data_IF_698190498267
#
_entry.id   IF_698190498267
#
_cell.length_a   1.000
_cell.length_b   1.000
_cell.length_c   1.000
_cell.angle_alpha   90.00
_cell.angle_beta   90.00
_cell.angle_gamma   90.00
#
_symmetry.space_group_name_H-M   'P 1'
#
loop_
_entity.id
_entity.type
_entity.pdbx_description
1 polymer ?
#
# COMPACT_ATOMS: atom_id res chain seq x y z
N UNK A 1 8.77 -15.00 1.57
CA UNK A 1 7.88 -13.68 1.26
C UNK A 1 6.39 -13.30 0.87
N UNK A 2 5.79 -14.40 0.47
CA UNK A 2 4.57 -14.40 0.49
C UNK A 2 3.46 -14.18 1.90
N UNK A 3 4.25 -14.60 2.93
CA UNK A 3 3.58 -14.32 4.03
C UNK A 3 3.65 -12.62 4.63
N UNK A 4 4.32 -11.91 4.18
CA UNK A 4 4.46 -10.64 4.32
C UNK A 4 3.04 -10.34 3.54
N UNK A 5 3.17 -10.36 2.23
CA UNK A 5 1.87 -10.00 1.24
C UNK A 5 0.45 -10.46 1.73
N UNK A 6 0.60 -12.30 2.10
CA UNK A 6 -0.97 -13.08 2.44
C UNK A 6 -1.33 -11.87 3.49
N UNK A 7 -0.54 -11.64 4.56
CA UNK A 7 -0.70 -10.59 5.84
C UNK A 7 -1.27 -9.83 5.78
N UNK A 8 -0.76 -8.94 4.62
CA UNK A 8 -1.11 -7.63 4.54
C UNK A 8 -2.25 -7.69 3.43
N UNK A 9 -2.79 -8.87 2.78
CA UNK A 9 -3.73 -8.88 1.87
C UNK A 9 -4.93 -9.14 2.56
N UNK A 10 -4.76 -9.58 4.10
CA UNK A 10 -5.68 -10.38 4.90
C UNK A 10 -6.23 -9.16 5.97
N UNK A 11 -5.49 -7.95 5.68
CA UNK A 11 -6.15 -6.70 6.62
C UNK A 11 -6.92 -5.58 5.57
N UNK A 12 -6.74 -6.17 4.26
CA UNK A 12 -7.47 -5.67 3.04
C UNK A 12 -8.61 -4.27 3.87
N UNK A 13 -8.96 -2.92 3.61
CA UNK A 13 -10.38 -2.60 3.45
C UNK A 13 -11.23 -3.32 3.03
N UNK A 14 -12.54 -3.12 3.98
CA UNK A 14 -13.78 -3.89 3.09
C UNK A 14 -14.57 -2.88 2.18
N UNK A 15 -14.29 -1.32 2.71
CA UNK A 15 -15.21 -0.22 1.86
C UNK A 15 -14.45 0.62 2.46
N UNK A 16 -14.95 2.13 1.88
CA UNK A 16 -14.34 3.48 2.24
C UNK A 16 -14.17 3.76 3.57
N UNK A 17 -14.89 3.62 4.25
CA UNK A 17 -15.09 3.78 5.85
C UNK A 17 -14.05 3.55 6.31
N UNK A 18 -13.67 1.69 6.01
CA UNK A 18 -12.42 1.18 6.65
C UNK A 18 -11.55 1.05 6.26
N UNK A 19 -11.45 2.04 5.12
CA UNK A 19 -10.16 2.55 3.86
C UNK A 19 -9.14 3.66 5.16
N UNK A 20 -10.14 4.40 5.77
CA UNK A 20 -8.89 5.53 6.43
C UNK A 20 -8.61 4.52 7.75
N UNK A 21 -9.20 3.96 8.15
CA UNK A 21 -8.68 3.11 9.63
C UNK A 21 -7.20 2.11 8.81
N UNK A 22 -7.63 1.80 8.28
CA UNK A 22 -6.39 0.94 7.59
C UNK A 22 -5.37 1.24 6.88
N UNK A 23 -5.15 2.56 6.62
CA UNK A 23 -4.01 3.53 6.16
C UNK A 23 -3.91 4.11 7.60
N UNK A 24 -3.94 4.12 8.07
CA UNK A 24 -3.60 4.38 9.91
C UNK A 24 -2.88 3.76 10.78
N UNK A 25 -3.36 2.49 10.67
CA UNK A 25 -2.97 1.27 10.61
C UNK A 25 -1.88 0.59 10.48
N UNK A 26 -1.81 0.53 9.49
CA UNK A 26 -1.16 -0.62 8.63
C UNK A 26 0.24 -0.52 8.70
N UNK A 27 1.12 0.83 8.59
CA UNK A 27 1.82 0.86 8.81
C UNK A 27 2.69 0.59 10.02
N UNK A 28 2.39 0.76 11.49
CA UNK A 28 2.54 0.21 12.70
C UNK A 28 2.38 -1.22 12.78
N UNK A 29 1.71 -1.40 12.39
CA UNK A 29 1.13 -2.84 11.94
C UNK A 29 2.33 -3.79 11.67
N UNK A 30 2.36 -3.39 10.14
CA UNK A 30 3.81 -3.62 9.69
C UNK A 30 5.38 -4.12 9.94
N UNK A 31 5.42 -2.54 10.32
CA UNK A 31 6.50 -2.58 11.49
C UNK A 31 6.81 -3.13 12.35
N UNK A 32 5.77 -3.46 13.58
CA UNK A 32 5.83 -4.65 14.60
C UNK A 32 5.77 -5.80 13.60
N UNK A 33 5.01 -6.12 13.26
CA UNK A 33 5.05 -7.89 12.85
C UNK A 33 6.05 -8.28 11.62
N UNK A 34 6.52 -7.16 10.96
CA UNK A 34 7.67 -7.90 10.06
C UNK A 34 8.82 -6.51 9.78
N UNK A 35 8.72 -5.43 10.72
CA UNK A 35 10.03 -4.37 10.76
C UNK A 35 11.47 -5.62 10.17
N UNK A 36 11.82 -6.43 11.29
CA UNK A 36 13.16 -7.04 10.79
C UNK A 36 13.09 -7.77 9.75
N UNK A 37 12.37 -8.46 9.14
CA UNK A 37 12.27 -9.04 7.98
C UNK A 37 12.81 -8.03 6.38
N UNK A 38 12.04 -6.63 6.65
CA UNK A 38 12.18 -5.60 6.09
C UNK A 38 13.63 -5.18 5.97
N UNK A 39 14.06 -5.08 7.14
CA UNK A 39 15.30 -4.15 7.28
C UNK A 39 16.24 -5.44 7.11
N UNK A 40 16.23 -6.95 7.14
CA UNK A 40 16.96 -7.85 6.34
C UNK A 40 17.12 -7.46 4.83
N UNK A 41 16.06 -7.48 4.60
CA UNK A 41 15.96 -7.49 2.84
C UNK A 41 16.35 -6.44 1.88
N UNK A 42 15.53 -5.32 2.87
CA UNK A 42 16.83 -4.30 2.31
C UNK A 42 18.18 -4.26 2.29
N UNK A 43 18.72 -4.81 3.25
CA UNK A 43 20.34 -4.91 3.48
C UNK A 43 20.88 -5.91 1.98
N UNK A 44 20.12 -7.12 1.74
CA UNK A 44 20.70 -8.10 1.05
C UNK A 44 20.31 -7.25 -0.28
N UNK A 45 19.04 -6.67 -0.43
CA UNK A 45 18.30 -6.45 -2.14
C UNK A 45 19.05 -5.14 -2.94
N UNK A 46 19.65 -4.58 -1.93
CA UNK A 46 20.33 -2.88 -2.24
C UNK A 46 21.86 -3.02 -2.47
N UNK A 47 22.30 -4.37 -1.73
CA UNK A 47 23.94 -4.80 -2.13
C UNK A 47 24.09 -4.62 -3.42
N UNK A 48 25.19 -4.18 -4.02
CA UNK A 48 25.62 -4.78 -5.59
C UNK A 48 25.54 -6.07 -5.99
N UNK A 49 25.98 -6.68 -5.30
CA UNK A 49 26.07 -7.84 -6.05
C UNK A 49 25.09 -8.81 -5.61
N UNK A 50 23.52 -8.49 -5.25
CA UNK A 50 22.34 -8.95 -5.12
C UNK A 50 21.37 -7.98 -5.52
N UNK A 51 21.55 -7.23 -6.38
CA UNK A 51 20.62 -5.87 -7.04
C UNK A 51 19.84 -6.88 -7.87
N UNK A 52 20.13 -7.40 -8.96
CA UNK A 52 19.31 -8.10 -9.96
C UNK A 52 18.47 -9.20 -9.44
N UNK A 53 18.57 -9.34 -8.29
CA UNK A 53 17.72 -10.72 -7.45
C UNK A 53 16.85 -9.82 -6.95
N UNK A 54 16.68 -8.74 -6.52
CA UNK A 54 16.00 -8.48 -5.64
C UNK A 54 14.88 -7.03 -6.70
N UNK A 55 15.51 -6.94 -8.24
CA UNK A 55 14.90 -6.32 -8.82
C UNK A 55 13.65 -7.38 -9.28
N UNK A 56 13.96 -8.55 -9.58
CA UNK A 56 12.94 -9.71 -10.04
C UNK A 56 12.26 -9.95 -9.03
N UNK A 57 12.86 -9.81 -7.62
CA UNK A 57 11.66 -10.71 -7.01
C UNK A 57 10.49 -9.12 -6.67
N UNK A 58 11.07 -8.07 -6.84
CA UNK A 58 9.76 -6.64 -7.20
C UNK A 58 9.29 -6.77 -8.51
N UNK A 59 9.52 -7.49 -9.30
CA UNK A 59 8.95 -7.71 -10.61
C UNK A 59 6.96 -8.58 -10.35
N UNK A 60 7.72 -9.90 -9.34
CA UNK A 60 6.72 -10.29 -9.24
C UNK A 60 5.65 -10.14 -7.88
N UNK A 61 6.23 -9.12 -6.89
CA UNK A 61 5.62 -8.36 -6.08
C UNK A 61 4.40 -7.37 -6.79
N UNK A 62 5.14 -6.82 -7.53
CA UNK A 62 4.30 -5.71 -8.56
C UNK A 62 2.80 -6.44 -9.26
N UNK A 63 3.02 -7.83 -9.81
CA UNK A 63 1.99 -8.69 -10.46
C UNK A 63 1.28 -8.62 -9.10
N UNK A 64 1.20 -9.26 -8.29
CA UNK A 64 0.52 -9.90 -7.09
C UNK A 64 -0.67 -8.69 -6.70
N UNK A 65 0.20 -7.22 -6.13
CA UNK A 65 -0.33 -6.27 -5.92
C UNK A 65 -1.66 -5.59 -6.74
N UNK A 66 -1.17 -5.67 -7.98
CA UNK A 66 -1.90 -5.36 -9.40
C UNK A 66 -2.93 -6.38 -9.20
N UNK A 67 -2.77 -7.58 -8.87
CA UNK A 67 -4.38 -8.22 -8.62
C UNK A 67 -5.27 -8.30 -7.85
N UNK A 68 -4.57 -7.80 -5.95
CA UNK A 68 -5.11 -6.94 -4.93
C UNK A 68 -5.44 -5.83 -5.72
N UNK A 69 -5.14 -4.67 -6.34
CA UNK A 69 -5.98 -3.99 -6.54
C UNK A 69 -6.81 -3.75 -7.15
N UNK A 70 -7.09 -4.86 -8.23
CA UNK A 70 -8.09 -4.87 -8.69
C UNK A 70 -9.20 -5.76 -8.08
N UNK A 71 -9.14 -6.61 -6.86
CA UNK A 71 -9.80 -6.75 -5.90
C UNK A 71 -10.42 -5.90 -5.07
N UNK A 72 -9.83 -4.88 -4.87
CA UNK A 72 -10.28 -3.61 -3.94
C UNK A 72 -11.67 -2.79 -4.80
N UNK A 73 -10.60 -2.61 -6.07
CA UNK A 73 -11.97 -1.88 -6.97
C UNK A 73 -13.52 -1.79 -6.90
N UNK A 74 -14.19 -2.35 -6.97
CA UNK A 74 -15.44 -2.94 -6.68
C UNK A 74 -15.58 -2.91 -5.35
N UNK A 75 -14.81 -2.55 -3.87
CA UNK A 75 -14.86 -2.21 -2.82
C UNK A 75 -14.96 -0.41 -2.68
N UNK A 76 -13.97 -0.19 -3.22
CA UNK A 76 -13.92 1.50 -3.01
C UNK A 76 -14.12 2.32 -4.19
N UNK A 77 -14.73 1.42 -5.49
CA UNK A 77 -15.26 2.02 -6.64
C UNK A 77 -14.08 3.35 -7.29
N UNK A 78 -12.62 2.70 -6.96
CA UNK A 78 -11.89 3.13 -7.74
C UNK A 78 -11.00 2.00 -8.53
N UNK A 79 -10.78 3.08 -9.69
CA UNK A 79 -10.26 1.86 -10.77
C UNK A 79 -8.87 1.68 -10.42
N UNK A 80 -8.78 -0.15 -10.66
CA UNK A 80 -6.84 -0.55 -10.20
C UNK A 80 -6.11 0.11 -10.70
N UNK A 81 -6.18 0.65 -11.98
CA UNK A 81 -5.08 1.59 -12.55
C UNK A 81 -4.55 2.43 -11.42
N UNK A 82 -5.56 3.31 -11.16
CA UNK A 82 -5.19 4.36 -9.95
C UNK A 82 -4.68 3.71 -8.88
N UNK A 83 -5.33 2.73 -8.24
CA UNK A 83 -5.21 2.02 -6.93
C UNK A 83 -4.00 1.39 -6.89
N UNK A 84 -3.56 0.96 -7.82
CA UNK A 84 -1.83 0.04 -7.75
C UNK A 84 -1.01 1.04 -7.56
N UNK A 85 -0.98 2.14 -8.22
CA UNK A 85 -0.03 3.23 -7.56
C UNK A 85 0.07 3.70 -6.18
N UNK A 86 -0.71 3.31 -5.82
CA UNK A 86 -0.99 4.72 -4.18
C UNK A 86 -0.77 2.96 -3.70
N UNK A 87 -1.28 2.07 -3.85
CA UNK A 87 -0.67 0.85 -2.81
C UNK A 87 0.77 0.77 -3.06
N UNK A 88 1.50 0.82 -3.65
CA UNK A 88 3.18 1.09 -4.28
C UNK A 88 3.92 2.16 -2.88
N UNK A 89 2.78 2.98 -3.10
CA UNK A 89 3.35 4.43 -2.01
C UNK A 89 3.12 4.14 -0.56
N UNK A 90 2.27 3.56 -0.53
CA UNK A 90 1.78 3.11 1.25
C UNK A 90 2.58 1.77 1.50
N UNK A 91 3.02 1.04 0.13
CA UNK A 91 3.87 -0.15 1.15
C UNK A 91 5.08 0.88 1.24
N UNK A 92 5.98 1.72 0.52
CA UNK A 92 7.21 2.26 0.55
C UNK A 92 7.20 3.30 2.23
N UNK A 93 5.74 3.90 2.35
CA UNK A 93 6.44 4.19 3.61
C UNK A 93 6.04 3.28 4.55
N UNK A 94 5.08 2.41 5.00
CA UNK A 94 5.28 1.21 5.30
C UNK A 94 7.26 0.51 5.66
N UNK A 95 7.66 0.47 4.61
CA UNK A 95 8.97 -0.29 4.82
C UNK A 95 9.61 1.32 5.00
N UNK A 96 9.62 2.13 5.23
CA UNK A 96 10.46 3.42 5.13
C UNK A 96 10.42 3.66 6.75
N UNK A 97 9.00 3.27 7.08
CA UNK A 97 8.56 3.56 9.01
C UNK A 97 9.66 2.04 9.26
N UNK A 98 9.42 0.96 9.08
CA UNK A 98 10.02 -0.15 9.20
C UNK A 98 11.43 -0.08 9.92
N UNK A 99 11.96 0.79 8.66
CA UNK A 99 13.71 0.79 8.95
C UNK A 99 13.86 1.92 9.42
N UNK A 100 13.21 2.97 9.96
CA UNK A 100 13.77 4.29 10.06
C UNK A 100 13.13 4.74 11.10
N UNK A 101 11.70 3.95 11.57
CA UNK A 101 10.88 4.45 12.76
C UNK A 101 10.55 6.24 12.81
N UNK A 102 10.60 6.98 11.34
CA UNK A 102 10.70 8.67 11.76
C UNK A 102 8.89 8.46 11.38
N UNK A 103 8.46 9.12 12.16
CA UNK A 103 7.30 9.62 12.79
C UNK A 103 7.28 10.53 11.86
N UNK A 104 7.53 11.70 11.57
CA UNK A 104 7.54 12.73 10.66
C UNK A 104 7.16 12.46 9.50
N UNK A 105 7.98 11.74 8.48
CA UNK A 105 8.06 11.17 7.46
C UNK A 105 6.59 10.37 7.32
N UNK A 106 6.39 9.91 8.01
CA UNK A 106 4.96 8.76 8.01
C UNK A 106 4.10 9.22 8.01
N UNK A 107 3.76 10.23 8.98
CA UNK A 107 2.15 11.32 9.30
C UNK A 107 2.74 12.32 8.46
N UNK A 108 3.69 12.69 7.47
CA UNK A 108 2.95 13.24 6.34
C UNK A 108 2.83 12.70 5.14
N UNK A 109 3.29 11.52 4.90
CA UNK A 109 2.81 10.79 3.16
C UNK A 109 1.54 10.18 3.78
N UNK A 110 1.45 9.43 4.85
CA UNK A 110 -0.11 9.75 5.24
C UNK A 110 -1.01 10.18 4.63
N UNK A 111 -0.74 11.56 5.43
CA UNK A 111 -1.83 13.06 5.22
C UNK A 111 -2.03 13.18 3.85
N UNK A 112 -0.75 12.53 2.97
CA UNK A 112 -0.55 13.17 1.70
C UNK A 112 -2.00 12.01 0.97
N UNK A 113 -1.84 11.28 1.27
CA UNK A 113 -1.89 9.93 0.70
C UNK A 113 -3.53 9.81 0.58
N UNK A 114 -3.89 9.97 2.33
CA UNK A 114 -4.98 9.70 2.83
C UNK A 114 -6.10 10.90 1.59
N UNK A 115 -5.61 12.47 1.72
CA UNK A 115 -6.34 13.11 0.69
C UNK A 115 -6.31 12.84 -0.82
N UNK A 116 -5.13 12.30 -1.11
CA UNK A 116 -5.62 12.37 -2.43
C UNK A 116 -6.49 10.60 -3.01
N UNK A 117 -6.53 9.54 -1.55
CA UNK A 117 -7.35 8.80 -1.69
C UNK A 117 -8.97 9.56 -1.83
N UNK A 118 -9.30 10.90 -0.88
CA UNK A 118 -10.35 11.11 -0.95
C UNK A 118 -10.79 11.49 -1.85
N UNK A 119 -9.81 12.40 -2.64
CA UNK A 119 -10.34 12.88 -3.96
C UNK A 119 -10.41 11.68 -5.57
N UNK A 120 -9.93 10.87 -4.74
CA UNK A 120 -10.21 9.42 -6.22
C UNK A 120 -11.95 9.44 -6.01
N UNK A 121 -11.60 9.07 -4.37
CA UNK A 121 -13.44 8.41 -3.80
C UNK A 121 -14.43 9.44 -4.36
N UNK A 122 -14.27 10.67 -4.58
CA UNK A 122 -14.73 11.35 -4.89
C UNK A 122 -14.89 11.50 -6.48
N UNK A 123 -14.06 11.33 -7.27
CA UNK A 123 -14.27 11.35 -8.74
C UNK A 123 -14.49 10.17 -9.38
N UNK A 124 -14.20 8.98 -8.56
CA UNK A 124 -14.50 8.05 -9.19
C UNK A 124 -15.68 6.86 -8.62
N UNK A 125 -15.91 7.20 -7.25
CA UNK A 125 -16.85 5.95 -6.22
C UNK A 125 -18.00 6.77 -6.64
N UNK A 126 -19.71 6.28 -7.16
CA UNK A 126 -21.04 6.74 -7.54
C UNK A 126 -21.11 6.85 -6.06
N UNK A 127 -21.09 6.33 -5.07
CA UNK A 127 -22.18 6.47 -3.61
C UNK A 127 -21.32 7.88 -3.18
N UNK A 128 -20.33 8.39 -3.62
CA UNK A 128 -19.75 9.70 -3.36
C UNK A 128 -19.54 11.21 -4.35
N UNK A 129 -19.93 10.43 -5.63
CA UNK A 129 -20.02 11.46 -6.81
C UNK A 129 -21.41 10.90 -7.54
N UNK A 130 -22.27 11.75 -7.33
CA UNK A 130 -23.81 10.54 -7.59
C UNK A 130 -23.39 11.43 -9.21
N UNK A 131 -23.11 12.57 -9.85
CA UNK A 131 -22.97 12.88 -11.50
C UNK A 131 -22.73 11.73 -12.27
N UNK A 132 -21.73 10.87 -11.71
CA UNK A 132 -21.00 9.68 -12.52
C UNK A 132 -22.12 8.85 -13.08
N UNK A 133 -23.33 9.05 -12.51
CA UNK A 133 -24.18 8.14 -13.04
C UNK A 133 -25.66 8.93 -13.77
N UNK A 134 -25.31 10.07 -14.04
CA UNK A 134 -26.38 10.97 -14.71
C UNK A 134 -25.96 11.30 -16.13
#
# INVERSE_FOLDING_TARGET
MSKVEDDFMKKAPKDVEDLWRFIDEIPYWTAKKHGKKYRLMYQIYTHPKYRQYGKKFFEGVNERYTEYAKSLEPKLGIPYEKLTPLIFILIRACVHYALFEDEFYLKSQIEVLKETLELFVMKYNPKYNPNINS
#
